data_IF_770592360986
#
_entry.id   IF_770592360986
#
_cell.length_a   1.000
_cell.length_b   1.000
_cell.length_c   1.000
_cell.angle_alpha   90.00
_cell.angle_beta   90.00
_cell.angle_gamma   90.00
#
_symmetry.space_group_name_H-M   'P 1'
#
loop_
_entity.id
_entity.type
_entity.pdbx_description
1 polymer ?
#
# COMPACT_ATOMS: atom_id res chain seq x y z
N UNK A 1 10.97 11.54 14.95
CA UNK A 1 12.13 9.87 14.58
C UNK A 1 11.95 10.24 13.05
N UNK A 2 12.76 10.25 12.29
CA UNK A 2 13.15 9.99 10.62
C UNK A 2 12.65 8.31 10.45
N UNK A 3 11.87 8.19 10.12
CA UNK A 3 11.90 6.23 9.39
C UNK A 3 11.81 6.30 8.60
N UNK A 4 11.98 7.10 7.09
CA UNK A 4 12.37 7.19 6.29
C UNK A 4 12.78 8.04 5.24
N UNK A 5 14.06 7.67 4.39
CA UNK A 5 14.88 8.90 4.02
C UNK A 5 15.17 8.22 2.41
N UNK A 6 15.17 9.09 1.42
CA UNK A 6 15.34 9.14 0.34
C UNK A 6 16.22 9.49 -0.49
N UNK A 7 17.95 9.63 -0.59
CA UNK A 7 18.74 10.52 -1.16
C UNK A 7 18.82 10.35 -2.70
N UNK A 8 18.93 11.29 -3.43
CA UNK A 8 19.85 11.50 -5.02
C UNK A 8 18.80 10.13 -5.80
N UNK A 9 17.43 9.73 -5.41
CA UNK A 9 16.88 8.85 -6.20
C UNK A 9 16.48 9.41 -7.68
N UNK A 10 17.21 8.78 -8.68
CA UNK A 10 17.04 8.75 -10.08
C UNK A 10 16.66 7.03 -10.87
N UNK A 11 15.75 7.01 -11.85
CA UNK A 11 15.22 5.91 -12.69
C UNK A 11 14.36 6.59 -13.66
N UNK A 12 15.36 5.53 -14.26
CA UNK A 12 15.06 5.62 -16.04
C UNK A 12 14.37 4.26 -16.72
N UNK A 13 13.13 4.10 -17.48
CA UNK A 13 12.69 3.30 -18.23
C UNK A 13 12.93 3.57 -19.66
N UNK A 14 14.11 2.65 -19.91
CA UNK A 14 14.54 2.52 -21.44
C UNK A 14 15.08 4.21 -21.82
N UNK A 15 14.07 4.93 -22.84
CA UNK A 15 15.12 6.10 -22.41
C UNK A 15 14.40 7.14 -21.61
N UNK A 16 12.97 7.20 -20.89
CA UNK A 16 12.59 7.85 -20.36
C UNK A 16 13.13 7.80 -18.98
N UNK A 17 13.54 9.11 -18.45
CA UNK A 17 13.85 9.19 -16.96
C UNK A 17 12.61 9.67 -16.46
N UNK A 18 11.92 8.69 -14.99
CA UNK A 18 10.89 8.83 -14.81
C UNK A 18 11.28 9.78 -13.11
N UNK A 19 12.12 9.05 -12.63
CA UNK A 19 12.84 9.81 -11.16
C UNK A 19 14.22 10.57 -11.76
N UNK A 20 14.32 12.19 -11.32
CA UNK A 20 15.72 12.56 -11.18
C UNK A 20 16.37 13.28 -10.47
N UNK A 21 16.90 13.01 -9.24
CA UNK A 21 17.66 13.31 -8.26
C UNK A 21 16.65 13.60 -7.34
N UNK A 22 15.49 12.98 -6.84
CA UNK A 22 14.78 12.91 -5.96
C UNK A 22 14.85 12.19 -4.43
N UNK A 23 14.93 13.43 -3.50
CA UNK A 23 15.44 13.56 -2.21
C UNK A 23 13.87 14.05 -1.23
N UNK A 24 14.04 13.32 -0.16
CA UNK A 24 12.90 13.60 0.52
C UNK A 24 13.28 12.33 1.84
N UNK A 25 12.55 13.52 3.02
CA UNK A 25 12.71 12.47 4.12
C UNK A 25 11.10 12.45 4.74
N UNK A 26 10.30 11.27 5.66
CA UNK A 26 9.44 10.81 6.61
C UNK A 26 9.66 10.14 7.73
N UNK A 27 9.13 11.59 8.51
CA UNK A 27 9.01 11.44 9.92
C UNK A 27 7.79 10.28 10.80
N UNK A 28 7.77 10.34 11.85
CA UNK A 28 6.85 9.36 12.95
C UNK A 28 6.15 10.43 12.59
N UNK A 29 4.85 10.36 12.51
CA UNK A 29 3.10 10.91 12.20
C UNK A 29 3.12 11.67 10.89
N UNK A 30 3.80 12.14 10.12
CA UNK A 30 4.11 12.49 8.91
C UNK A 30 2.39 12.34 7.89
N UNK A 31 2.32 12.92 7.37
CA UNK A 31 1.02 12.66 6.31
C UNK A 31 1.33 13.35 4.84
N UNK A 32 1.93 12.54 4.20
CA UNK A 32 2.63 13.09 2.63
C UNK A 32 2.05 12.58 1.61
N UNK A 33 1.46 13.72 0.87
CA UNK A 33 1.03 13.26 -0.53
C UNK A 33 1.56 13.51 -1.61
N UNK A 34 1.70 12.41 -2.68
CA UNK A 34 2.62 12.81 -3.96
C UNK A 34 1.80 13.26 -5.08
N UNK A 35 1.93 14.57 -5.66
CA UNK A 35 0.57 15.44 -6.71
C UNK A 35 1.86 15.00 -7.99
N UNK A 36 0.75 14.58 -8.93
CA UNK A 36 1.66 14.89 -10.26
C UNK A 36 0.94 13.82 -11.09
N UNK A 37 1.30 14.36 -12.53
CA UNK A 37 0.29 13.97 -14.01
C UNK A 37 0.67 12.53 -14.21
N UNK A 38 -0.51 11.50 -14.67
CA UNK A 38 0.40 10.35 -14.86
C UNK A 38 1.47 9.99 -15.97
N UNK A 39 2.29 9.03 -15.24
CA UNK A 39 3.66 8.69 -15.43
C UNK A 39 4.38 9.59 -15.47
N UNK A 40 4.31 10.23 -14.32
CA UNK A 40 5.65 11.20 -13.49
C UNK A 40 6.79 10.43 -12.78
N UNK A 41 6.22 9.40 -12.23
CA UNK A 41 7.09 8.51 -11.67
C UNK A 41 6.74 8.21 -9.99
N UNK A 42 5.56 8.32 -9.64
CA UNK A 42 4.60 8.17 -8.72
C UNK A 42 5.22 6.56 -7.72
N UNK A 43 4.04 6.61 -8.77
CA UNK A 43 4.44 4.63 -8.62
C UNK A 43 5.36 3.80 -8.25
N UNK A 44 6.30 4.74 -9.17
CA UNK A 44 7.77 4.10 -8.97
C UNK A 44 8.76 3.91 -7.84
N UNK A 45 8.21 5.87 -7.24
CA UNK A 45 8.59 6.29 -6.12
C UNK A 45 8.30 5.54 -4.89
N UNK A 46 7.01 5.33 -5.08
CA UNK A 46 6.49 4.02 -4.08
C UNK A 46 6.98 2.87 -4.08
N UNK A 47 7.19 2.07 -4.99
CA UNK A 47 7.94 0.42 -5.12
C UNK A 47 9.56 1.03 -4.53
N UNK A 48 10.28 1.88 -5.08
CA UNK A 48 11.57 1.81 -4.54
C UNK A 48 11.70 2.39 -2.73
N UNK A 49 10.14 2.84 -2.32
CA UNK A 49 10.53 3.15 -1.29
C UNK A 49 9.80 1.57 -0.82
N UNK A 50 8.61 0.72 -1.05
CA UNK A 50 8.38 -0.20 -0.48
C UNK A 50 9.83 -1.28 -0.09
N UNK A 51 10.25 -0.95 -1.31
CA UNK A 51 11.82 -1.90 -1.24
C UNK A 51 11.03 -3.00 -2.20
N UNK A 52 10.57 -2.71 -3.55
CA UNK A 52 9.61 -3.45 -4.71
C UNK A 52 10.60 -3.56 -5.57
N UNK A 53 11.05 -1.99 -6.38
CA UNK A 53 12.29 -1.98 -6.79
C UNK A 53 13.15 -1.02 -6.72
N UNK A 54 14.46 -1.57 -7.09
CA UNK A 54 16.07 -0.70 -7.31
C UNK A 54 15.66 0.28 -7.93
N UNK A 55 16.44 1.71 -7.03
CA UNK A 55 16.47 2.90 -8.11
C UNK A 55 17.92 2.60 -9.33
N UNK A 56 18.57 3.11 -9.87
CA UNK A 56 19.76 3.36 -10.91
C UNK A 56 20.15 4.41 -10.13
N UNK A 57 20.13 5.24 -9.41
CA UNK A 57 20.79 5.67 -8.70
C UNK A 57 20.31 6.39 -6.98
N UNK A 58 21.09 6.71 -6.32
CA UNK A 58 20.50 7.12 -4.97
C UNK A 58 20.55 6.11 -3.98
N UNK A 59 20.14 6.62 -2.99
CA UNK A 59 19.91 5.44 -1.72
C UNK A 59 18.59 5.71 -0.79
N UNK A 60 17.58 4.37 -0.69
CA UNK A 60 16.84 4.56 0.46
C UNK A 60 17.54 3.75 1.75
N UNK A 61 17.38 4.87 2.87
CA UNK A 61 17.56 4.78 4.14
C UNK A 61 16.01 4.43 4.70
N UNK A 62 16.42 3.70 5.34
CA UNK A 62 14.75 2.63 6.23
C UNK A 62 15.87 2.63 7.63
N UNK A 63 14.74 3.45 8.79
CA UNK A 63 15.21 3.09 10.19
C UNK A 63 15.03 1.70 10.52
N UNK A 64 16.10 0.93 11.17
CA UNK A 64 15.75 -0.58 11.52
C UNK A 64 15.11 -1.02 12.22
N UNK A 65 14.32 -1.91 11.98
CA UNK A 65 13.09 -2.21 12.14
C UNK A 65 12.17 -2.19 11.95
N UNK A 66 11.62 -0.83 11.03
CA UNK A 66 10.81 -0.47 10.68
C UNK A 66 9.69 -1.05 9.47
N UNK A 67 8.52 -1.43 9.67
CA UNK A 67 7.34 -2.61 8.68
C UNK A 67 6.83 -1.21 7.77
N UNK A 68 7.20 -1.50 6.69
CA UNK A 68 6.30 -0.82 5.64
C UNK A 68 5.17 -1.96 5.10
N UNK A 69 4.20 -1.25 4.80
CA UNK A 69 2.98 -1.44 3.92
C UNK A 69 2.54 -0.88 2.87
N UNK A 70 2.49 -1.43 1.77
CA UNK A 70 2.31 -0.97 0.41
C UNK A 70 1.13 -1.60 -0.69
N UNK A 71 0.27 -0.87 -0.56
CA UNK A 71 -0.96 -0.58 -1.80
C UNK A 71 -0.46 -0.71 -2.71
N UNK A 72 0.01 -1.69 -3.82
CA UNK A 72 -0.09 -0.65 -5.37
C UNK A 72 -0.89 -0.82 -6.34
N UNK A 73 -1.02 -0.28 -6.82
CA UNK A 73 -2.13 0.35 -8.04
C UNK A 73 -3.02 -0.79 -8.65
N UNK A 74 -2.65 -1.96 -9.16
CA UNK A 74 -3.13 -3.10 -9.13
C UNK A 74 -2.94 -4.14 -7.74
N UNK A 75 -3.72 -4.74 -6.76
CA UNK A 75 -3.56 -5.34 -5.96
C UNK A 75 -3.17 -7.02 -6.67
N UNK A 76 -1.55 -7.38 -6.50
CA UNK A 76 -1.26 -8.99 -6.64
C UNK A 76 -1.76 -10.23 -5.49
N UNK A 77 -3.02 -11.05 -6.64
CA UNK A 77 -2.94 -12.05 -5.29
C UNK A 77 -3.16 -13.12 -6.14
N UNK A 78 -2.76 -14.38 -5.75
CA UNK A 78 -2.65 -15.72 -5.95
C UNK A 78 -4.11 -15.82 -7.17
N UNK A 79 -4.17 -17.01 -7.93
CA UNK A 79 -5.14 -16.92 -8.96
C UNK A 79 -6.50 -17.72 -8.09
N UNK A 80 -6.29 -18.53 -7.25
CA UNK A 80 -7.27 -18.99 -6.33
C UNK A 80 -6.60 -18.97 -4.71
N UNK A 81 -8.04 -19.54 -4.14
CA UNK A 81 -7.36 -19.47 -2.52
C UNK A 81 -9.15 -18.73 -2.01
N UNK A 82 -9.14 -18.52 -0.72
CA UNK A 82 -9.95 -17.92 0.19
C UNK A 82 -9.85 -16.14 0.13
N UNK A 83 -10.49 -15.14 -0.07
CA UNK A 83 -10.49 -13.87 0.08
C UNK A 83 -10.00 -13.37 1.24
N UNK A 84 -10.39 -13.78 2.49
CA UNK A 84 -9.59 -14.03 3.99
C UNK A 84 -8.09 -14.25 4.05
N UNK A 85 -8.24 -15.47 2.84
CA UNK A 85 -6.75 -15.92 2.88
C UNK A 85 -5.54 -14.83 2.21
N UNK A 86 -5.84 -14.45 0.92
CA UNK A 86 -5.56 -13.77 0.46
C UNK A 86 -4.53 -12.71 1.37
N UNK A 87 -6.05 -12.08 1.47
CA UNK A 87 -5.93 -10.65 2.21
C UNK A 87 -4.79 -10.67 3.71
N UNK A 88 -4.87 -12.03 4.34
CA UNK A 88 -4.30 -12.60 5.70
C UNK A 88 -2.75 -13.12 4.96
N UNK A 89 -2.72 -13.14 3.57
CA UNK A 89 -1.45 -13.83 2.74
C UNK A 89 -0.25 -13.49 3.56
N UNK A 90 0.23 -11.90 3.81
CA UNK A 90 1.74 -11.20 4.27
C UNK A 90 1.68 -11.09 5.63
N UNK A 91 0.59 -11.58 6.60
CA UNK A 91 0.71 -11.54 7.38
C UNK A 91 1.64 -12.56 8.20
N UNK A 92 2.21 -12.52 9.44
CA UNK A 92 2.73 -13.54 10.02
C UNK A 92 2.27 -14.06 11.04
N UNK A 93 2.86 -15.33 10.47
CA UNK A 93 2.05 -16.76 11.23
C UNK A 93 1.48 -16.69 12.61
N UNK A 94 2.29 -15.70 13.57
CA UNK A 94 1.74 -15.79 14.69
C UNK A 94 0.80 -15.10 14.97
N UNK A 95 0.46 -13.93 13.61
CA UNK A 95 -0.78 -13.01 13.95
C UNK A 95 -1.67 -13.06 13.59
N UNK A 96 -1.56 -14.29 12.51
CA UNK A 96 -2.97 -14.38 11.76
C UNK A 96 -4.22 -14.86 12.83
N UNK A 97 -4.26 -15.53 13.32
CA UNK A 97 -5.32 -16.00 14.35
C UNK A 97 -5.96 -15.24 14.96
N UNK A 98 -5.19 -14.34 15.47
CA UNK A 98 -5.52 -12.71 16.32
C UNK A 98 -5.79 -11.95 15.01
N UNK A 99 -5.67 -11.77 14.47
CA UNK A 99 -6.04 -10.73 13.00
C UNK A 99 -7.27 -10.86 12.55
N UNK A 100 -8.09 -12.38 12.59
CA UNK A 100 -8.76 -12.91 11.49
C UNK A 100 -9.87 -12.18 11.73
N UNK A 101 -10.36 -11.67 13.02
CA UNK A 101 -11.54 -11.05 13.41
C UNK A 101 -11.21 -9.71 12.39
N UNK A 102 -10.46 -9.11 12.57
CA UNK A 102 -9.79 -7.73 12.05
C UNK A 102 -10.18 -7.58 11.09
N UNK A 103 -10.06 -8.74 10.20
CA UNK A 103 -9.96 -8.58 8.73
C UNK A 103 -10.88 -8.79 8.15
N UNK A 104 -11.63 -9.64 8.98
CA UNK A 104 -12.92 -10.03 8.33
C UNK A 104 -13.83 -9.12 8.58
N UNK A 105 -13.90 -7.92 9.97
CA UNK A 105 -14.75 -6.67 10.10
C UNK A 105 -14.24 -5.80 8.56
N UNK A 106 -12.70 -5.44 8.37
CA UNK A 106 -12.22 -4.75 7.35
C UNK A 106 -12.99 -5.36 5.67
N UNK A 107 -13.00 -6.48 5.94
CA UNK A 107 -13.67 -6.90 3.95
C UNK A 107 -15.05 -6.47 3.90
N UNK A 108 -15.75 -6.67 5.83
CA UNK A 108 -17.27 -6.53 5.48
C UNK A 108 -17.79 -4.90 5.14
N UNK A 109 -17.05 -3.88 5.90
CA UNK A 109 -16.92 -2.61 6.14
C UNK A 109 -16.78 -2.22 4.29
N UNK A 110 -15.76 -2.87 3.84
CA UNK A 110 -15.12 -2.59 2.48
C UNK A 110 -16.60 -3.09 1.33
N UNK A 111 -17.14 -3.30 2.19
CA UNK A 111 -18.29 -4.13 1.27
C UNK A 111 -18.21 -5.65 0.47
N UNK A 112 -17.06 -6.66 1.21
CA UNK A 112 -16.86 -7.75 1.22
C UNK A 112 -17.67 -8.80 2.25
N UNK A 113 -18.78 -9.30 1.79
CA UNK A 113 -19.54 -9.89 3.01
C UNK A 113 -19.18 -11.24 2.67
N UNK A 114 -18.80 -12.04 1.55
CA UNK A 114 -18.62 -13.42 1.67
C UNK A 114 -17.03 -13.86 1.39
N UNK A 115 -16.64 -13.92 2.70
CA UNK A 115 -14.44 -13.64 2.40
C UNK A 115 -14.17 -15.11 2.45
N UNK A 116 -15.20 -16.01 2.80
CA UNK A 116 -14.63 -17.39 2.21
C UNK A 116 -14.86 -18.08 0.56
N UNK A 117 -15.19 -17.07 -0.09
CA UNK A 117 -15.36 -17.33 -1.84
C UNK A 117 -14.03 -17.41 -2.23
N UNK A 118 -13.70 -17.54 -2.98
CA UNK A 118 -12.59 -17.15 -4.24
C UNK A 118 -11.81 -16.20 -4.59
N UNK A 119 -11.10 -16.05 -4.46
CA UNK A 119 -10.21 -14.63 -4.93
C UNK A 119 -10.85 -13.95 -6.43
N UNK A 120 -11.31 -15.16 -7.33
CA UNK A 120 -10.90 -15.29 -8.68
C UNK A 120 -12.69 -14.84 -8.69
N UNK A 121 -13.39 -14.91 -7.70
CA UNK A 121 -15.14 -14.27 -7.94
C UNK A 121 -15.22 -12.78 -8.15
N UNK A 122 -13.81 -12.16 -7.23
CA UNK A 122 -14.33 -10.84 -7.19
C UNK A 122 -14.01 -10.00 -8.69
N UNK A 123 -14.79 -8.65 -8.67
CA UNK A 123 -14.67 -7.50 -9.54
C UNK A 123 -13.26 -7.13 -9.38
N UNK A 124 -12.98 -6.30 -10.40
CA UNK A 124 -11.75 -5.04 -10.50
C UNK A 124 -11.73 -4.32 -9.23
N UNK A 125 -13.13 -3.89 -8.98
CA UNK A 125 -13.26 -3.03 -7.59
C UNK A 125 -13.58 -3.26 -6.18
N UNK A 126 -13.77 -5.07 -6.42
CA UNK A 126 -13.41 -5.86 -5.05
C UNK A 126 -12.53 -6.18 -4.58
N UNK A 127 -11.55 -6.74 -6.02
CA UNK A 127 -10.42 -7.47 -5.93
C UNK A 127 -9.32 -5.97 -5.15
N UNK A 128 -9.91 -4.41 -5.71
CA UNK A 128 -9.04 -3.42 -5.40
C UNK A 128 -9.25 -3.03 -3.59
N UNK A 129 -10.33 -3.42 -2.97
CA UNK A 129 -11.03 -3.05 -1.66
C UNK A 129 -10.64 -4.25 -0.90
N UNK A 130 -10.26 -5.65 -1.69
CA UNK A 130 -9.22 -6.41 -0.95
C UNK A 130 -8.01 -6.23 -1.10
N UNK A 131 -7.42 -5.50 -1.73
CA UNK A 131 -6.40 -5.28 -1.49
C UNK A 131 -6.18 -4.13 -1.02
N UNK A 132 -7.21 -2.93 -0.45
CA UNK A 132 -6.84 -2.54 0.71
C UNK A 132 -7.06 -2.59 1.86
N UNK A 133 -8.07 -3.76 2.23
CA UNK A 133 -8.00 -4.45 3.60
C UNK A 133 -6.36 -5.00 3.86
N UNK A 134 -6.16 -5.91 2.41
CA UNK A 134 -4.54 -6.70 2.78
C UNK A 134 -3.37 -5.50 2.88
N UNK A 135 -3.68 -4.18 2.90
CA UNK A 135 -2.80 -3.31 3.60
C UNK A 135 -2.97 -2.89 4.35
N UNK A 136 -4.10 -2.87 4.72
CA UNK A 136 -4.46 -2.10 6.22
C UNK A 136 -4.34 -3.28 7.58
N UNK A 137 -4.68 -4.37 7.05
CA UNK A 137 -4.20 -4.99 8.13
C UNK A 137 -3.06 -5.62 8.50
N UNK A 138 -1.74 -5.30 7.84
CA UNK A 138 -0.97 -5.73 8.42
C UNK A 138 -0.06 -4.53 9.38
N UNK A 139 0.68 -5.27 10.02
CA UNK A 139 1.34 -4.33 11.37
C UNK A 139 2.72 -3.44 10.69
N UNK A 140 1.92 -1.80 10.69
CA UNK A 140 2.88 -1.44 9.51
C UNK A 140 3.40 0.58 10.46
N UNK A 141 4.58 0.41 10.34
CA UNK A 141 4.72 1.77 10.97
C UNK A 141 5.15 2.88 9.77
N UNK A 142 5.02 2.20 8.49
CA UNK A 142 4.73 3.59 7.02
C UNK A 142 3.52 2.22 6.59
N UNK A 143 2.82 3.32 5.62
CA UNK A 143 1.73 2.96 4.72
C UNK A 143 2.24 3.64 3.79
N UNK A 144 2.38 2.78 2.40
CA UNK A 144 2.20 3.54 0.94
C UNK A 144 1.04 3.17 0.25
N UNK A 145 0.29 3.64 -0.37
CA UNK A 145 -0.78 3.42 -1.18
C UNK A 145 -0.62 4.18 -2.23
N UNK A 146 -0.71 3.61 -3.46
CA UNK A 146 -0.68 4.16 -4.88
C UNK A 146 -2.10 3.86 -5.39
N UNK A 147 -2.77 5.36 -5.71
CA UNK A 147 -3.64 5.85 -6.24
C UNK A 147 -4.76 4.76 -5.39
N UNK A 148 -5.04 5.22 -4.27
CA UNK A 148 -5.74 4.20 -3.23
C UNK A 148 -7.38 4.77 -3.85
N UNK A 149 -7.87 5.34 -4.32
CA UNK A 149 -9.12 6.43 -4.54
C UNK A 149 -9.42 6.19 -6.03
N UNK A 150 -8.61 5.28 -6.56
CA UNK A 150 -8.94 5.41 -8.31
C UNK A 150 -9.60 3.83 -8.75
N UNK A 151 -11.10 4.53 -9.11
CA UNK A 151 -12.04 3.05 -9.27
C UNK A 151 -12.50 2.55 -8.24
N UNK A 152 -12.89 3.52 -7.22
CA UNK A 152 -13.52 2.81 -5.87
C UNK A 152 -14.62 4.07 -5.88
N UNK A 153 -15.78 3.59 -5.19
CA UNK A 153 -17.23 4.06 -4.51
C UNK A 153 -17.01 4.84 -3.46
N UNK A 154 -17.65 5.90 -3.52
CA UNK A 154 -17.66 7.01 -2.65
C UNK A 154 -17.53 6.58 -0.70
N UNK A 155 -18.28 5.33 -0.36
CA UNK A 155 -18.35 4.66 0.63
C UNK A 155 -16.76 4.31 0.77
N UNK A 156 -15.95 3.51 -0.08
CA UNK A 156 -14.30 3.00 0.32
C UNK A 156 -13.74 4.27 0.79
N UNK A 157 -13.79 5.46 -0.40
CA UNK A 157 -13.17 6.69 0.07
C UNK A 157 -13.47 7.34 1.00
N UNK A 158 -14.75 7.20 1.70
CA UNK A 158 -14.55 7.73 3.12
C UNK A 158 -13.98 6.63 4.24
N UNK A 159 -14.05 5.14 3.82
CA UNK A 159 -13.80 4.88 5.03
C UNK A 159 -12.08 4.75 5.15
N UNK A 160 -11.53 5.11 3.86
CA UNK A 160 -10.29 4.81 3.72
C UNK A 160 -9.79 7.07 4.57
N UNK A 161 -10.52 7.61 4.18
CA UNK A 161 -10.13 9.18 5.24
C UNK A 161 -10.27 9.14 6.38
N UNK A 162 -11.48 7.95 6.94
CA UNK A 162 -11.86 8.33 8.37
C UNK A 162 -10.79 7.47 8.78
N UNK A 163 -10.28 5.87 8.34
CA UNK A 163 -9.01 5.35 8.93
C UNK A 163 -8.00 6.41 8.81
N UNK A 164 -7.55 6.92 7.67
CA UNK A 164 -6.60 7.63 7.42
C UNK A 164 -6.67 8.90 8.86
N UNK A 165 -7.30 9.22 9.13
CA UNK A 165 -7.55 10.24 10.32
C UNK A 165 -6.89 9.67 11.89
N UNK A 166 -6.68 8.53 12.21
CA UNK A 166 -6.99 7.36 13.45
C UNK A 166 -5.26 7.02 12.99
N UNK A 167 -4.08 7.19 12.05
CA UNK A 167 -3.27 6.18 11.82
C UNK A 167 -2.54 7.47 11.65
N UNK A 168 -0.89 6.70 12.26
CA UNK A 168 0.58 8.14 11.94
C UNK A 168 1.05 8.30 10.96
N UNK A 169 1.55 7.56 9.93
CA UNK A 169 2.51 8.17 8.67
C UNK A 169 1.87 7.35 7.56
N UNK A 170 2.10 8.23 6.82
CA UNK A 170 1.22 7.64 5.34
C UNK A 170 1.44 8.57 3.94
N UNK A 171 2.18 8.11 2.96
CA UNK A 171 2.26 8.23 1.27
C UNK A 171 0.96 7.68 0.71
N UNK A 172 0.23 9.04 0.43
CA UNK A 172 -0.71 8.52 -0.66
C UNK A 172 -0.80 9.38 -1.79
N UNK A 173 -0.30 8.55 -3.14
CA UNK A 173 -1.56 9.25 -4.18
C UNK A 173 -0.95 9.04 -5.52
#
# INVERSE_FOLDING_TARGET
MILLSAQNLSKTYLERTVLNDVSFFLNEGDRVGIVGINGTGKSTLLRILAGVEEPDSGTVIRTKGIRISYLPQIPDFAEHGSILEQVMAHLPADLKSAKEFEAKSILQQLGISNVDSDISTLSGGERRRAGIAAAWIQPSDVLLLDEPTNHIDYETVQFLEDQLKNIGVRLSW
#
